data_IF_864038325191
#
_entry.id   IF_864038325191
#
_cell.length_a   1.000
_cell.length_b   1.000
_cell.length_c   1.000
_cell.angle_alpha   90.00
_cell.angle_beta   90.00
_cell.angle_gamma   90.00
#
_symmetry.space_group_name_H-M   'P 1'
#
loop_
_entity.id
_entity.type
_entity.pdbx_description
1 polymer ?
#
# COMPACT_ATOMS: atom_id res chain seq x y z
N UNK A 1 83.90 -38.69 -24.37
CA UNK A 1 83.65 -38.82 -23.26
C UNK A 1 82.75 -37.90 -22.49
N UNK A 2 81.95 -37.67 -23.02
CA UNK A 2 80.63 -36.30 -22.60
C UNK A 2 79.80 -36.55 -23.18
N UNK A 3 78.39 -37.66 -22.40
CA UNK A 3 77.30 -37.94 -22.72
C UNK A 3 76.39 -38.56 -21.63
N UNK A 4 76.97 -38.84 -20.52
CA UNK A 4 75.92 -39.96 -19.30
C UNK A 4 76.16 -38.94 -18.21
N UNK A 5 76.66 -38.60 -17.91
CA UNK A 5 76.72 -36.95 -16.28
C UNK A 5 75.73 -36.04 -16.62
N UNK A 6 75.02 -35.57 -18.00
CA UNK A 6 73.88 -34.55 -17.67
C UNK A 6 72.72 -34.98 -17.98
N UNK A 7 72.59 -35.98 -18.53
CA UNK A 7 71.30 -37.00 -19.11
C UNK A 7 70.52 -37.30 -17.07
N UNK A 8 71.71 -37.47 -16.30
CA UNK A 8 71.07 -38.17 -15.01
C UNK A 8 70.85 -36.44 -13.89
N UNK A 9 71.58 -35.48 -14.37
CA UNK A 9 71.34 -34.44 -13.74
C UNK A 9 70.64 -33.59 -14.44
N UNK A 10 69.55 -33.64 -15.85
CA UNK A 10 68.34 -33.69 -16.44
C UNK A 10 67.17 -33.93 -15.79
N UNK A 11 67.06 -35.59 -15.29
CA UNK A 11 66.20 -36.28 -14.55
C UNK A 11 65.93 -36.45 -13.27
N UNK A 12 67.10 -36.32 -12.23
CA UNK A 12 67.22 -35.01 -11.13
C UNK A 12 66.13 -33.88 -10.98
N UNK A 13 66.22 -33.18 -12.28
CA UNK A 13 65.84 -31.56 -12.00
C UNK A 13 64.24 -32.07 -12.42
N UNK A 14 63.78 -32.89 -13.20
CA UNK A 14 62.49 -32.98 -13.72
C UNK A 14 61.80 -33.63 -12.78
N UNK A 15 62.74 -34.74 -12.10
CA UNK A 15 61.54 -35.22 -10.65
C UNK A 15 61.25 -34.42 -9.70
N UNK A 16 61.98 -33.43 -9.16
CA UNK A 16 62.17 -32.04 -8.88
C UNK A 16 60.99 -31.21 -8.98
N UNK A 17 61.33 -30.65 -10.60
CA UNK A 17 59.94 -29.78 -10.97
C UNK A 17 58.66 -30.78 -10.74
N UNK A 18 58.34 -32.01 -11.18
CA UNK A 18 57.30 -32.79 -11.10
C UNK A 18 56.44 -32.92 -9.59
N UNK A 19 57.84 -32.80 -8.56
CA UNK A 19 57.28 -32.69 -6.98
C UNK A 19 56.88 -31.26 -6.83
N UNK A 20 57.37 -30.48 -7.22
CA UNK A 20 57.59 -29.06 -6.75
C UNK A 20 55.58 -29.16 -7.30
N UNK A 21 55.63 -28.93 -8.69
CA UNK A 21 54.42 -28.55 -9.45
C UNK A 21 53.32 -29.68 -9.11
N UNK A 22 53.15 -30.70 -8.46
CA UNK A 22 52.66 -31.19 -7.80
C UNK A 22 52.24 -30.91 -6.01
N UNK A 23 53.05 -30.77 -5.46
CA UNK A 23 52.97 -29.69 -4.20
C UNK A 23 52.15 -28.73 -4.09
N UNK A 24 52.34 -28.05 -5.44
CA UNK A 24 51.73 -26.07 -6.13
C UNK A 24 50.53 -26.87 -6.23
N UNK A 25 50.34 -28.06 -6.74
CA UNK A 25 48.52 -27.98 -7.29
C UNK A 25 47.76 -28.84 -6.22
N UNK A 26 48.82 -29.52 -5.14
CA UNK A 26 47.74 -29.74 -3.81
C UNK A 26 48.06 -28.77 -2.94
N UNK A 27 48.48 -27.79 -2.97
CA UNK A 27 48.39 -26.49 -2.19
C UNK A 27 47.68 -25.67 -2.67
N UNK A 28 47.13 -25.66 -4.25
CA UNK A 28 46.17 -24.52 -5.21
C UNK A 28 45.01 -25.06 -4.41
N UNK A 29 44.33 -26.22 -4.49
CA UNK A 29 43.56 -27.32 -4.36
C UNK A 29 43.54 -27.08 -2.98
N UNK A 30 44.33 -26.96 -1.79
CA UNK A 30 43.59 -27.41 -0.48
C UNK A 30 43.28 -25.50 -0.12
N UNK A 31 44.14 -24.43 -0.81
CA UNK A 31 43.77 -22.94 -0.77
C UNK A 31 42.66 -22.74 -1.64
N UNK A 32 42.03 -23.35 -2.81
CA UNK A 32 40.60 -23.57 -3.06
C UNK A 32 39.05 -24.36 -1.97
N UNK A 33 40.01 -25.15 -1.31
CA UNK A 33 39.10 -25.89 0.06
C UNK A 33 39.22 -24.94 1.00
N UNK A 34 39.69 -24.03 1.33
CA UNK A 34 39.54 -23.09 2.27
C UNK A 34 38.59 -21.79 2.24
N UNK A 35 38.29 -21.47 1.02
CA UNK A 35 37.52 -20.29 1.14
C UNK A 35 36.22 -21.02 1.48
N UNK A 36 35.75 -20.86 2.91
CA UNK A 36 34.53 -21.21 3.39
C UNK A 36 33.32 -21.01 2.01
N UNK A 37 32.77 -21.95 1.84
CA UNK A 37 31.75 -21.45 0.82
C UNK A 37 30.82 -20.56 1.96
N UNK A 38 30.63 -19.33 1.35
CA UNK A 38 29.65 -18.17 2.02
C UNK A 38 28.41 -18.73 2.41
N UNK A 39 28.21 -19.27 2.51
CA UNK A 39 26.45 -19.51 2.72
C UNK A 39 26.14 -18.66 2.12
N UNK A 40 25.13 -18.50 0.88
CA UNK A 40 24.60 -17.37 0.28
C UNK A 40 23.63 -16.53 1.74
N UNK A 41 23.96 -15.35 1.59
CA UNK A 41 23.27 -14.53 2.27
C UNK A 41 21.71 -14.78 2.28
N UNK A 42 20.40 -14.83 2.46
CA UNK A 42 18.97 -15.43 2.60
C UNK A 42 19.02 -14.27 1.77
N UNK A 43 18.86 -12.99 2.58
CA UNK A 43 19.04 -11.76 1.88
C UNK A 43 20.28 -11.04 2.28
N UNK A 44 20.09 -9.70 1.61
CA UNK A 44 21.32 -8.91 1.16
C UNK A 44 22.22 -8.60 2.31
N UNK A 45 21.89 -8.23 3.67
CA UNK A 45 22.19 -7.74 4.75
C UNK A 45 21.22 -7.82 6.07
N UNK A 46 21.41 -7.37 7.20
CA UNK A 46 20.77 -7.20 8.30
C UNK A 46 20.88 -8.37 9.18
N UNK A 47 20.30 -7.96 10.50
CA UNK A 47 20.09 -8.85 11.37
C UNK A 47 18.23 -9.17 11.68
N UNK A 48 17.62 -8.49 11.21
CA UNK A 48 16.54 -8.63 11.09
C UNK A 48 15.61 -8.18 12.63
N UNK A 49 16.26 -7.35 13.07
CA UNK A 49 16.11 -6.46 14.50
C UNK A 49 15.86 -5.02 13.80
N UNK A 50 15.12 -4.27 14.90
CA UNK A 50 14.04 -3.34 14.49
C UNK A 50 15.83 -2.16 13.65
N UNK A 51 16.76 -1.72 14.58
CA UNK A 51 18.21 -1.09 14.61
C UNK A 51 18.53 -1.51 13.29
N UNK A 52 18.51 -2.89 12.54
CA UNK A 52 19.02 -3.55 11.43
C UNK A 52 18.24 -4.77 10.85
N UNK A 53 17.11 -3.97 9.93
CA UNK A 53 16.43 -4.55 9.03
C UNK A 53 17.23 -5.62 8.46
N UNK A 54 16.79 -6.81 7.99
CA UNK A 54 16.79 -7.69 6.79
C UNK A 54 16.94 -7.12 5.51
N UNK A 55 17.73 -6.38 4.47
CA UNK A 55 17.26 -5.42 3.25
C UNK A 55 17.14 -6.32 2.77
N UNK A 56 16.29 -5.93 1.41
CA UNK A 56 15.60 -6.76 0.12
C UNK A 56 15.74 -5.94 -0.94
N UNK A 57 16.15 -6.40 -2.11
CA UNK A 57 16.21 -5.53 -2.90
C UNK A 57 16.06 -6.05 -4.28
N UNK A 58 15.67 -8.05 -4.67
CA UNK A 58 15.29 -8.59 -5.50
C UNK A 58 13.89 -9.32 -5.13
N UNK A 59 13.69 -9.94 -6.47
CA UNK A 59 12.31 -11.33 -6.69
C UNK A 59 12.55 -12.15 -5.89
N UNK A 60 13.50 -12.27 -5.66
CA UNK A 60 14.04 -14.18 -4.99
C UNK A 60 14.01 -14.03 -3.53
N UNK A 61 14.77 -12.78 -3.23
CA UNK A 61 14.66 -12.54 -1.78
C UNK A 61 13.45 -12.39 -0.81
N UNK A 62 12.90 -11.21 -1.80
CA UNK A 62 11.12 -11.22 -1.57
C UNK A 62 10.16 -12.36 -1.62
N UNK A 63 10.50 -13.59 -2.14
CA UNK A 63 9.73 -14.77 -2.24
C UNK A 63 10.26 -15.78 -1.12
N UNK A 64 11.92 -15.50 -0.62
CA UNK A 64 12.44 -16.28 0.04
C UNK A 64 11.93 -15.95 1.57
N UNK A 65 11.28 -15.09 1.87
CA UNK A 65 10.66 -14.65 3.22
C UNK A 65 9.36 -15.03 3.24
N UNK A 66 8.31 -15.81 2.39
CA UNK A 66 7.49 -16.22 1.79
C UNK A 66 7.80 -17.97 2.48
N UNK A 67 8.93 -18.92 1.77
CA UNK A 67 9.53 -19.62 1.90
C UNK A 67 10.49 -20.09 3.36
N UNK A 68 10.48 -19.10 4.21
CA UNK A 68 11.43 -18.97 6.08
C UNK A 68 9.81 -18.59 6.72
N UNK A 69 9.00 -19.08 7.35
CA UNK A 69 8.16 -18.63 8.28
C UNK A 69 9.14 -18.44 9.68
N UNK A 70 10.60 -18.90 9.95
CA UNK A 70 11.57 -18.27 10.96
C UNK A 70 11.61 -17.17 11.36
N UNK A 71 11.68 -16.06 10.18
CA UNK A 71 11.77 -14.77 9.79
C UNK A 71 10.42 -14.29 10.18
N UNK A 72 9.10 -14.63 9.98
CA UNK A 72 8.17 -13.70 10.01
C UNK A 72 7.77 -12.77 10.86
N UNK A 73 8.37 -13.01 12.44
CA UNK A 73 8.64 -12.08 13.86
C UNK A 73 9.78 -10.86 13.05
N UNK A 74 10.49 -10.93 12.15
CA UNK A 74 11.80 -10.16 11.95
C UNK A 74 11.46 -8.82 11.62
N UNK A 75 12.15 -8.10 11.15
CA UNK A 75 12.15 -6.60 10.94
C UNK A 75 12.57 -6.59 9.01
N UNK A 76 12.17 -6.10 8.22
CA UNK A 76 12.65 -6.20 6.82
C UNK A 76 12.34 -4.65 6.77
N UNK A 77 13.27 -4.11 5.08
CA UNK A 77 13.00 -3.25 4.74
C UNK A 77 13.29 -3.55 3.18
N UNK A 78 12.82 -2.69 2.39
CA UNK A 78 13.06 -2.57 0.82
C UNK A 78 14.14 -1.55 0.65
N UNK A 79 14.62 -1.63 -0.11
CA UNK A 79 16.20 -0.78 -0.64
C UNK A 79 15.95 -0.82 -2.03
N UNK A 80 15.18 -1.05 -3.00
CA UNK A 80 14.69 -1.26 -4.38
C UNK A 80 13.06 -1.31 -4.69
N UNK A 81 12.90 -1.07 -5.65
CA UNK A 81 11.43 -1.72 -6.31
C UNK A 81 11.80 -2.81 -6.68
N UNK A 82 10.56 -3.85 -6.47
CA UNK A 82 10.58 -5.47 -6.56
C UNK A 82 9.99 -5.80 -7.82
N UNK A 83 10.21 -5.96 -9.18
CA UNK A 83 9.28 -6.87 -10.60
C UNK A 83 9.19 -8.33 -9.65
N UNK A 84 7.99 -8.72 -9.20
CA UNK A 84 7.43 -10.14 -9.01
C UNK A 84 7.20 -11.09 -10.34
N UNK A 85 7.26 -10.33 -11.20
CA UNK A 85 6.89 -10.90 -13.16
C UNK A 85 6.93 -12.61 -12.92
N UNK A 86 8.47 -13.30 -12.21
CA UNK A 86 8.76 -14.45 -12.19
C UNK A 86 8.18 -15.06 -11.28
N UNK A 87 7.43 -14.56 -10.29
CA UNK A 87 7.02 -15.49 -9.33
C UNK A 87 5.54 -15.06 -9.03
N UNK A 88 4.69 -16.20 -9.90
CA UNK A 88 3.66 -15.89 -10.02
C UNK A 88 2.73 -17.52 -9.57
N UNK A 89 1.50 -17.35 -9.27
CA UNK A 89 0.71 -18.50 -8.76
C UNK A 89 1.72 -19.42 -7.69
N UNK A 90 1.69 -20.79 -7.93
CA UNK A 90 2.21 -21.22 -7.21
C UNK A 90 3.66 -21.18 -6.87
N UNK A 91 4.67 -20.39 -7.52
CA UNK A 91 5.98 -20.06 -7.70
C UNK A 91 6.02 -19.26 -6.43
N UNK A 92 5.60 -18.40 -5.71
CA UNK A 92 5.10 -17.48 -4.78
C UNK A 92 4.50 -17.76 -3.74
N UNK A 93 5.80 -17.90 -2.56
CA UNK A 93 5.39 -18.66 -1.55
C UNK A 93 4.71 -17.04 -0.56
N UNK A 94 3.72 -17.72 -0.18
CA UNK A 94 2.85 -16.33 0.40
C UNK A 94 3.33 -16.74 1.82
N UNK A 95 3.49 -15.00 2.58
CA UNK A 95 4.01 -14.83 3.81
C UNK A 95 3.29 -14.69 4.77
N UNK A 96 3.16 -15.56 6.15
CA UNK A 96 1.57 -15.75 7.16
C UNK A 96 0.85 -16.30 6.62
N UNK A 97 1.06 -17.89 6.76
CA UNK A 97 -0.15 -18.33 5.69
C UNK A 97 -1.67 -18.58 6.84
N UNK A 98 -1.38 -18.94 8.36
CA UNK A 98 -2.36 -19.03 9.09
C UNK A 98 -2.36 -17.99 10.33
N UNK A 99 -3.46 -17.88 11.09
CA UNK A 99 -3.26 -17.02 12.50
C UNK A 99 -2.62 -17.66 13.55
N UNK A 100 -2.06 -18.95 13.65
CA UNK A 100 -0.67 -19.53 14.13
C UNK A 100 0.61 -19.26 13.56
N UNK A 101 0.49 -19.01 12.29
CA UNK A 101 2.17 -18.63 11.74
C UNK A 101 1.37 -17.39 10.82
N UNK A 102 1.71 -16.05 11.60
CA UNK A 102 1.25 -14.80 11.37
C UNK A 102 2.31 -13.94 10.53
N UNK A 103 2.55 -13.07 9.69
CA UNK A 103 3.74 -12.03 9.79
C UNK A 103 3.81 -10.97 11.02
N UNK A 104 4.23 -11.19 12.09
CA UNK A 104 4.72 -10.43 13.71
C UNK A 104 5.23 -9.55 13.65
N UNK A 105 5.92 -9.74 12.65
CA UNK A 105 7.02 -8.88 12.24
C UNK A 105 6.76 -7.12 11.67
N UNK A 106 7.85 -6.16 11.23
CA UNK A 106 7.70 -5.17 10.92
C UNK A 106 8.55 -5.14 9.39
N UNK A 107 7.50 -5.25 8.26
CA UNK A 107 7.35 -4.84 6.96
C UNK A 107 7.69 -3.31 6.26
N UNK A 108 8.37 -2.55 6.32
CA UNK A 108 9.02 -1.26 5.71
C UNK A 108 9.36 -1.31 4.07
N UNK A 109 8.32 -0.95 3.12
CA UNK A 109 8.18 -0.73 1.87
C UNK A 109 9.29 0.11 1.75
N UNK A 110 9.63 1.28 2.44
CA UNK A 110 10.39 2.24 2.66
C UNK A 110 10.40 3.42 0.99
N UNK A 111 8.91 3.20 0.63
CA UNK A 111 8.69 4.30 -0.72
C UNK A 111 8.99 3.63 -1.73
N UNK A 112 9.08 2.18 -1.39
CA UNK A 112 9.31 1.21 -2.77
C UNK A 112 7.89 0.40 -2.93
N UNK A 113 8.06 0.00 -4.16
CA UNK A 113 7.22 -0.27 -4.95
C UNK A 113 7.60 -1.94 -5.49
N UNK A 114 6.43 -2.84 -5.45
CA UNK A 114 6.46 -4.60 -5.54
C UNK A 114 5.12 -4.08 -6.80
N UNK A 115 6.38 -4.69 -7.90
CA UNK A 115 5.48 -4.56 -8.98
C UNK A 115 5.26 -6.52 -9.77
N UNK A 116 3.66 -6.04 -10.59
CA UNK A 116 3.15 -7.41 -11.12
C UNK A 116 3.52 -8.38 -10.24
N UNK A 117 2.93 -8.16 -8.95
CA UNK A 117 2.74 -9.60 -8.28
C UNK A 117 1.64 -10.09 -8.71
N UNK A 118 1.54 -11.55 -9.09
CA UNK A 118 0.03 -12.04 -9.52
C UNK A 118 0.34 -13.13 -8.89
N UNK A 119 -1.12 -13.69 -7.90
CA UNK A 119 -1.42 -15.05 -7.17
C UNK A 119 -2.69 -15.28 -8.00
N UNK A 120 -2.79 -16.14 -8.64
CA UNK A 120 -3.99 -17.34 -9.02
C UNK A 120 -4.12 -18.39 -8.25
N UNK A 121 -4.49 -18.78 -7.40
CA UNK A 121 -4.65 -20.13 -6.45
C UNK A 121 -6.22 -20.27 -6.46
N UNK A 122 -6.21 -22.01 -5.66
CA UNK A 122 -7.50 -22.25 -5.33
C UNK A 122 -7.61 -22.29 -3.79
N UNK A 123 -6.68 -21.58 -3.37
CA UNK A 123 -6.81 -21.43 -1.36
C UNK A 123 -8.33 -21.28 -1.06
N UNK A 124 -8.65 -21.92 -0.13
CA UNK A 124 -10.02 -21.23 0.97
C UNK A 124 -10.01 -20.17 1.75
N UNK A 125 -8.94 -19.73 1.81
CA UNK A 125 -8.74 -18.58 3.17
C UNK A 125 -7.34 -17.88 2.47
N UNK A 126 -7.04 -16.48 3.24
CA UNK A 126 -5.90 -15.62 3.86
C UNK A 126 -4.78 -15.66 2.07
N UNK A 127 -5.86 -15.01 1.41
CA UNK A 127 -5.03 -14.65 -0.09
C UNK A 127 -4.54 -13.56 0.17
N UNK A 128 -3.30 -13.14 -0.40
CA UNK A 128 -2.51 -11.81 -1.02
C UNK A 128 -1.03 -12.11 -1.02
N UNK A 129 -0.26 -10.84 -0.63
CA UNK A 129 1.17 -10.74 -0.95
C UNK A 129 1.53 -11.35 0.59
N UNK A 130 0.87 -11.29 1.68
CA UNK A 130 0.74 -11.56 2.91
C UNK A 130 -0.59 -12.11 3.06
N UNK A 131 -0.69 -13.84 3.69
CA UNK A 131 -2.14 -14.65 3.88
C UNK A 131 -2.50 -13.48 5.55
N UNK A 132 -1.90 -13.52 6.74
CA UNK A 132 -2.00 -13.15 7.60
C UNK A 132 -1.42 -12.06 8.58
N UNK A 133 -1.49 -11.24 8.90
CA UNK A 133 -0.60 -10.05 9.25
C UNK A 133 -1.65 -9.49 10.45
N UNK A 134 -0.01 -10.10 11.56
CA UNK A 134 -0.43 -9.55 12.95
C UNK A 134 0.53 -8.57 13.53
N UNK A 135 1.52 -7.97 12.77
CA UNK A 135 2.58 -7.23 12.98
C UNK A 135 2.33 -5.62 12.05
N UNK A 136 2.98 -5.04 11.75
CA UNK A 136 3.30 -3.90 11.14
C UNK A 136 3.94 -4.09 9.40
N UNK A 137 3.04 -3.68 8.33
CA UNK A 137 3.07 -3.00 7.04
C UNK A 137 3.43 -1.98 6.65
N UNK A 138 4.10 -0.90 6.59
CA UNK A 138 4.36 0.37 6.05
C UNK A 138 5.14 0.79 4.59
N UNK A 139 4.40 1.60 3.88
CA UNK A 139 4.88 2.47 3.11
C UNK A 139 5.60 1.83 2.29
N UNK A 140 4.38 0.82 1.68
CA UNK A 140 4.26 -0.02 0.84
C UNK A 140 3.84 0.30 -0.44
N UNK A 141 3.95 0.08 -2.03
CA UNK A 141 3.26 0.15 -3.01
C UNK A 141 2.85 -1.15 -3.58
N UNK A 142 1.93 -1.28 -4.10
CA UNK A 142 1.58 -2.70 -4.78
C UNK A 142 1.33 -2.47 -6.39
N UNK A 143 2.14 -2.60 -7.55
CA UNK A 143 1.44 -2.16 -8.61
C UNK A 143 1.34 -3.04 -9.27
N UNK A 144 0.03 -3.06 -10.37
CA UNK A 144 -0.55 -3.90 -11.58
C UNK A 144 -0.79 -5.32 -10.37
N UNK A 145 -0.99 -5.54 -9.12
CA UNK A 145 -1.23 -6.86 -8.59
C UNK A 145 -2.54 -7.42 -9.17
N UNK A 146 -2.63 -8.56 -9.14
CA UNK A 146 -3.33 -9.74 -9.95
C UNK A 146 -3.69 -10.47 -9.09
N UNK A 147 -4.79 -10.57 -8.21
CA UNK A 147 -4.84 -11.81 -7.06
C UNK A 147 -6.35 -11.91 -7.01
N UNK A 148 -6.26 -13.58 -7.89
CA UNK A 148 -7.29 -14.53 -8.32
C UNK A 148 -7.18 -15.87 -7.12
N UNK A 149 -8.50 -15.86 -6.70
CA UNK A 149 -8.68 -16.27 -5.55
C UNK A 149 -10.03 -17.49 -6.25
N UNK A 150 -10.08 -18.64 -5.43
CA UNK A 150 -11.54 -19.80 -5.33
C UNK A 150 -12.14 -19.38 -3.84
N UNK A 151 -11.86 -18.24 -3.10
CA UNK A 151 -11.91 -18.38 -1.34
C UNK A 151 -12.46 -17.27 -1.16
N UNK A 152 -12.20 -17.47 0.56
CA UNK A 152 -12.73 -15.96 1.14
C UNK A 152 -11.14 -15.19 1.78
N UNK A 153 -11.50 -13.77 2.27
CA UNK A 153 -10.51 -13.09 3.05
C UNK A 153 -8.97 -13.24 1.78
N UNK A 154 -9.44 -12.23 0.71
CA UNK A 154 -8.56 -12.00 -0.68
C UNK A 154 -8.07 -10.50 -0.44
N UNK A 155 -7.14 -10.14 -0.05
CA UNK A 155 -6.63 -8.74 -0.94
C UNK A 155 -5.41 -9.04 -1.60
N UNK A 156 -4.82 -7.63 -1.76
CA UNK A 156 -3.60 -7.40 -2.64
C UNK A 156 -2.32 -7.57 -1.67
N UNK A 157 -2.82 -6.88 -0.81
CA UNK A 157 -1.86 -6.76 0.62
C UNK A 157 -1.80 -7.91 1.68
N UNK A 158 -3.11 -8.37 1.92
CA UNK A 158 -3.67 -9.23 3.01
C UNK A 158 -4.57 -10.27 2.67
N UNK A 159 -4.58 -11.48 2.85
CA UNK A 159 -6.16 -12.00 3.02
C UNK A 159 -6.84 -11.22 4.42
N UNK A 160 -5.93 -11.27 5.96
CA UNK A 160 -6.18 -11.03 6.73
C UNK A 160 -5.16 -10.09 7.78
N UNK A 161 -5.68 -9.26 7.85
CA UNK A 161 -5.59 -7.91 9.28
C UNK A 161 -5.93 -8.62 10.65
N UNK A 162 -5.29 -9.23 11.46
CA UNK A 162 -5.25 -9.77 12.45
C UNK A 162 -5.06 -8.91 13.45
N UNK A 163 -5.45 -8.27 14.32
CA UNK A 163 -5.12 -7.11 15.04
C UNK A 163 -3.80 -6.34 14.91
N UNK A 164 -3.05 -6.13 13.48
CA UNK A 164 -1.77 -5.49 12.83
C UNK A 164 -2.25 -4.34 12.65
N UNK A 165 -1.05 -3.27 11.81
CA UNK A 165 -0.61 -2.32 11.16
C UNK A 165 -0.49 -2.09 9.77
N UNK A 166 -1.48 -1.94 8.98
CA UNK A 166 -1.14 -0.96 7.99
C UNK A 166 -0.80 0.32 7.69
N UNK A 167 0.06 1.00 7.27
CA UNK A 167 0.40 2.32 7.18
C UNK A 167 0.63 2.87 5.99
N UNK A 168 0.20 4.00 5.29
CA UNK A 168 0.84 4.25 3.70
C UNK A 168 1.62 3.32 3.39
N UNK A 169 0.01 2.62 3.05
CA UNK A 169 0.22 1.16 1.88
C UNK A 169 -0.48 1.29 0.43
N UNK A 170 -0.56 0.99 -0.48
CA UNK A 170 -1.50 0.83 -1.59
C UNK A 170 -1.47 -0.29 -2.76
N UNK A 171 -2.84 -0.07 -3.52
CA UNK A 171 -2.69 -1.22 -4.48
C UNK A 171 -3.05 -0.13 -5.57
N UNK A 172 -2.16 0.07 -6.81
CA UNK A 172 -2.39 0.25 -7.67
C UNK A 172 -2.84 -0.47 -8.97
N UNK A 173 -3.96 0.16 -9.57
CA UNK A 173 -4.43 -0.63 -10.76
C UNK A 173 -4.26 -2.54 -10.61
N UNK A 174 -5.22 -3.01 -9.13
CA UNK A 174 -5.33 -4.02 -8.52
C UNK A 174 -6.46 -4.70 -9.14
N UNK A 175 -6.05 -6.16 -9.94
CA UNK A 175 -7.02 -6.82 -9.92
C UNK A 175 -6.84 -7.80 -9.34
N UNK A 176 -8.39 -8.05 -8.38
CA UNK A 176 -8.85 -8.78 -7.20
C UNK A 176 -10.04 -9.51 -7.30
N UNK A 177 -9.87 -10.57 -7.26
CA UNK A 177 -11.49 -11.39 -7.53
C UNK A 177 -11.46 -12.57 -6.00
N UNK A 178 -12.50 -13.17 -5.54
CA UNK A 178 -12.16 -14.04 -4.53
C UNK A 178 -14.04 -14.26 -4.45
N UNK A 179 -14.55 -15.13 -3.40
CA UNK A 179 -15.44 -15.08 -3.07
C UNK A 179 -16.30 -14.74 -2.43
N UNK A 180 -15.86 -14.51 -0.78
CA UNK A 180 -15.73 -14.15 0.61
C UNK A 180 -15.13 -12.84 0.69
N UNK A 181 -15.33 -12.02 1.07
CA UNK A 181 -14.59 -10.97 2.20
C UNK A 181 -13.50 -10.37 0.76
N UNK A 182 -14.24 -10.33 0.20
CA UNK A 182 -12.74 -9.55 -1.01
C UNK A 182 -12.59 -7.81 -0.83
N UNK A 183 -10.95 -7.51 -0.46
CA UNK A 183 -10.90 -6.52 -0.63
C UNK A 183 -9.72 -5.93 -1.47
N UNK A 184 -9.58 -4.65 -2.18
CA UNK A 184 -8.21 -4.53 -3.12
C UNK A 184 -7.42 -4.20 -1.88
N UNK A 185 -7.08 -4.12 -1.15
CA UNK A 185 -6.03 -4.09 -0.66
C UNK A 185 -6.04 -5.35 0.81
N UNK A 186 -7.29 -5.03 1.55
CA UNK A 186 -7.47 -6.81 2.33
C UNK A 186 -8.45 -7.23 2.09
N UNK A 187 -8.11 -8.53 2.61
CA UNK A 187 -9.61 -9.19 2.61
C UNK A 187 -10.61 -8.89 3.59
N UNK A 188 -10.34 -9.28 4.88
CA UNK A 188 -10.93 -8.80 6.07
C UNK A 188 -9.69 -8.08 7.20
N UNK A 189 -10.24 -7.32 7.77
CA UNK A 189 -9.41 -6.35 8.63
C UNK A 189 -10.37 -6.29 10.34
N UNK A 190 -9.15 -6.97 10.88
CA UNK A 190 -9.42 -6.84 12.65
C UNK A 190 -8.32 -6.06 13.00
N UNK A 191 -7.21 -4.99 12.60
CA UNK A 191 -6.64 -4.29 12.69
C UNK A 191 -6.97 -2.79 12.85
N UNK A 192 -5.50 -1.93 12.40
CA UNK A 192 -5.92 -0.46 12.13
C UNK A 192 -5.11 -0.54 10.40
N UNK A 193 -6.01 0.64 9.61
CA UNK A 193 -5.48 0.82 8.57
C UNK A 193 -5.79 2.15 8.23
N UNK A 194 -4.29 3.07 8.16
CA UNK A 194 -4.45 4.64 7.75
C UNK A 194 -3.36 4.43 6.62
N UNK A 195 -3.51 5.94 6.53
CA UNK A 195 -3.14 6.50 5.11
C UNK A 195 -2.90 5.72 3.88
N UNK A 196 -3.78 4.55 3.27
CA UNK A 196 -4.01 3.55 2.55
C UNK A 196 -4.71 3.33 1.34
N UNK A 197 -4.67 3.08 0.10
CA UNK A 197 -5.74 3.14 -0.68
C UNK A 197 -5.72 1.93 -1.94
N UNK A 198 -6.41 2.10 -2.89
CA UNK A 198 -6.38 1.08 -3.83
C UNK A 198 -7.29 1.41 -4.77
N UNK A 199 -6.81 1.04 -6.29
CA UNK A 199 -7.71 1.46 -7.19
C UNK A 199 -7.60 0.30 -8.09
N UNK A 200 -8.50 0.04 -9.50
CA UNK A 200 -8.55 -0.68 -10.09
C UNK A 200 -9.94 -1.49 -9.91
N UNK A 201 -10.02 -2.98 -10.02
CA UNK A 201 -11.13 -3.98 -9.96
C UNK A 201 -11.24 -4.91 -8.77
N UNK A 202 -11.97 -4.79 -8.31
CA UNK A 202 -12.46 -5.64 -6.72
C UNK A 202 -13.79 -6.57 -7.23
N UNK A 203 -13.54 -8.23 -7.41
CA UNK A 203 -14.91 -8.35 -7.58
C UNK A 203 -14.82 -10.02 -6.57
N UNK A 204 -16.54 -10.04 -6.18
CA UNK A 204 -16.68 -11.71 -5.51
C UNK A 204 -17.96 -11.50 -5.34
N UNK A 205 -18.69 -12.64 -4.60
CA UNK A 205 -19.95 -13.07 -4.38
C UNK A 205 -20.07 -12.45 -2.89
N UNK A 206 -19.64 -12.20 -1.58
CA UNK A 206 -20.29 -11.13 -0.75
C UNK A 206 -19.16 -10.77 0.24
N UNK A 207 -19.23 -9.53 0.74
CA UNK A 207 -18.44 -8.79 1.38
C UNK A 207 -17.59 -8.07 0.83
N UNK A 208 -17.86 -7.20 -0.87
CA UNK A 208 -17.12 -6.86 -1.29
C UNK A 208 -16.30 -5.07 -1.11
N UNK A 209 -15.53 -4.88 -0.60
CA UNK A 209 -15.03 -3.80 -0.73
C UNK A 209 -14.09 -3.23 -1.53
N UNK A 210 -14.19 -2.06 -1.91
CA UNK A 210 -13.15 -1.48 -3.04
C UNK A 210 -11.45 -1.11 -1.98
N UNK A 211 -11.91 -1.25 -1.20
CA UNK A 211 -10.12 -1.07 -0.13
C UNK A 211 -10.64 -2.39 1.09
N UNK A 212 -11.34 -2.95 1.69
CA UNK A 212 -11.65 -3.52 2.88
C UNK A 212 -13.07 -4.40 2.40
N UNK A 213 -12.89 -5.47 2.40
CA UNK A 213 -14.03 -6.72 2.16
C UNK A 213 -14.98 -6.91 3.40
N UNK A 214 -14.24 -7.21 4.89
CA UNK A 214 -15.12 -7.39 5.82
C UNK A 214 -13.67 -6.53 6.90
N UNK A 215 -14.76 -5.64 7.45
CA UNK A 215 -14.65 -4.53 8.62
C UNK A 215 -14.71 -5.61 9.99
N UNK A 216 -14.24 -5.97 10.94
CA UNK A 216 -15.08 -6.47 12.07
C UNK A 216 -15.01 -5.82 13.32
N UNK A 217 -13.27 -6.26 14.28
CA UNK A 217 -12.77 -4.99 15.33
C UNK A 217 -11.44 -4.09 14.79
N UNK A 218 -11.11 -4.08 13.81
CA UNK A 218 -10.54 -2.86 13.11
C UNK A 218 -11.16 -1.54 12.77
N UNK A 219 -10.12 -0.80 12.34
CA UNK A 219 -10.24 0.83 11.93
C UNK A 219 -9.30 0.36 10.21
N UNK A 220 -10.58 1.96 9.55
CA UNK A 220 -10.30 2.49 8.62
C UNK A 220 -10.27 3.54 8.40
N UNK A 221 -8.93 4.48 8.39
CA UNK A 221 -8.95 5.54 8.82
C UNK A 221 -8.01 6.36 7.51
N UNK A 222 -8.88 7.24 7.19
CA UNK A 222 -7.75 8.49 6.48
C UNK A 222 -7.26 7.87 5.05
N UNK A 223 -8.22 7.17 4.67
CA UNK A 223 -7.75 5.74 3.51
C UNK A 223 -9.06 6.23 2.57
N UNK A 224 -8.75 5.77 0.67
CA UNK A 224 -9.49 5.75 0.35
C UNK A 224 -9.75 4.64 -0.88
N UNK A 225 -10.67 4.42 -1.63
CA UNK A 225 -11.03 3.55 -3.22
C UNK A 225 -10.95 4.46 -4.02
N UNK A 226 -10.23 4.24 -5.05
CA UNK A 226 -11.01 4.50 -6.82
C UNK A 226 -11.23 2.91 -7.17
N UNK A 227 -11.39 1.82 -6.50
CA UNK A 227 -11.49 1.05 -7.60
C UNK A 227 -12.84 0.80 -7.75
N UNK A 228 -13.30 0.02 -8.93
CA UNK A 228 -14.46 -0.51 -9.38
C UNK A 228 -15.05 -1.94 -8.59
N UNK A 229 -16.11 -1.57 -7.77
CA UNK A 229 -16.39 -2.76 -6.95
C UNK A 229 -17.46 -3.73 -7.44
N UNK A 230 -17.77 -5.26 -7.76
CA UNK A 230 -18.71 -5.67 -8.01
C UNK A 230 -19.04 -7.13 -7.53
N UNK A 231 -20.15 -7.42 -6.94
CA UNK A 231 -20.84 -8.64 -6.79
C UNK A 231 -21.99 -9.07 -6.73
N UNK A 232 -22.53 -9.51 -5.27
CA UNK A 232 -23.81 -9.74 -5.39
C UNK A 232 -24.32 -9.68 -4.06
N UNK A 233 -23.38 -9.59 -2.68
CA UNK A 233 -24.50 -8.69 -2.04
C UNK A 233 -23.26 -8.37 -0.87
N UNK A 234 -23.36 -7.21 -0.18
CA UNK A 234 -22.84 -6.71 0.89
C UNK A 234 -21.97 -5.64 -0.21
N UNK A 235 -21.73 -5.15 -0.94
CA UNK A 235 -20.76 -4.36 -1.82
C UNK A 235 -20.76 -2.63 -1.32
N UNK A 236 -19.28 -2.36 -1.13
CA UNK A 236 -19.10 -1.26 -0.64
C UNK A 236 -17.82 -0.62 -1.73
N UNK A 237 -17.88 0.42 -2.03
CA UNK A 237 -17.09 1.27 -2.96
C UNK A 237 -15.70 1.91 -2.06
N UNK A 238 -15.55 1.42 -0.50
CA UNK A 238 -14.57 0.99 0.16
C UNK A 238 -14.64 0.29 1.41
N UNK A 239 -15.49 -0.64 1.97
CA UNK A 239 -15.97 -0.78 2.93
C UNK A 239 -17.31 -2.22 2.61
N UNK A 240 -17.02 -3.34 2.36
CA UNK A 240 -18.36 -3.95 2.26
C UNK A 240 -18.97 -4.18 2.87
N UNK A 241 -18.49 -4.37 4.20
CA UNK A 241 -19.29 -4.38 5.82
C UNK A 241 -18.84 -4.10 6.65
N UNK A 242 -19.18 -3.55 7.66
CA UNK A 242 -18.23 -3.17 9.14
C UNK A 242 -19.28 -4.09 10.00
N UNK A 243 -18.65 -5.07 10.80
CA UNK A 243 -19.58 -6.62 11.57
C UNK A 243 -19.55 -6.05 13.22
N UNK A 244 -18.91 -5.40 13.82
CA UNK A 244 -18.93 -5.74 15.13
C UNK A 244 -18.59 -3.29 15.76
N UNK A 245 -18.90 -3.42 17.38
CA UNK A 245 -18.80 -1.94 17.53
C UNK A 245 -17.39 -1.18 17.46
N UNK A 246 -17.00 -2.16 17.62
CA UNK A 246 -15.33 -1.29 17.33
C UNK A 246 -15.16 -1.18 15.80
N UNK A 247 -15.89 -1.75 15.04
CA UNK A 247 -15.80 -1.81 13.49
C UNK A 247 -15.98 0.24 12.85
N UNK A 248 -14.62 0.68 12.63
CA UNK A 248 -15.17 2.44 12.52
C UNK A 248 -14.37 2.58 10.82
N UNK A 249 -14.78 2.94 10.56
CA UNK A 249 -15.08 3.86 8.96
C UNK A 249 -15.18 5.51 9.07
N UNK A 250 -13.79 6.01 9.45
CA UNK A 250 -13.53 7.69 9.53
C UNK A 250 -12.30 7.92 8.59
N UNK A 251 -13.16 9.61 8.56
CA UNK A 251 -12.30 10.22 7.12
C UNK A 251 -12.32 9.62 6.08
N UNK A 252 -12.52 8.95 5.43
CA UNK A 252 -12.42 8.03 4.16
C UNK A 252 -13.43 8.45 3.10
N UNK A 253 -13.13 7.71 1.97
CA UNK A 253 -13.68 8.01 0.49
C UNK A 253 -13.30 7.38 -0.24
N UNK A 254 -15.09 7.45 -1.12
CA UNK A 254 -14.68 6.22 -2.08
C UNK A 254 -15.21 6.77 -3.57
N UNK A 255 -14.17 6.70 -4.92
CA UNK A 255 -14.65 7.41 -5.71
C UNK A 255 -15.46 6.50 -6.95
N UNK A 256 -14.66 5.14 -6.92
CA UNK A 256 -15.07 3.79 -7.45
C UNK A 256 -16.78 3.69 -7.86
N UNK A 257 -16.88 2.77 -8.88
CA UNK A 257 -18.00 2.21 -9.18
C UNK A 257 -18.31 1.16 -7.90
N UNK A 258 -19.72 1.09 -7.20
CA UNK A 258 -20.62 -0.67 -6.78
C UNK A 258 -21.36 -0.81 -7.05
N UNK A 259 -21.80 -1.69 -7.82
CA UNK A 259 -22.70 -2.55 -8.53
C UNK A 259 -22.62 -4.15 -7.36
N UNK A 260 -24.20 -4.42 -7.48
CA UNK A 260 -23.88 -5.58 -7.07
C UNK A 260 -25.62 -5.96 -6.82
N UNK A 261 -26.83 -6.94 -6.28
CA UNK A 261 -27.57 -7.07 -5.65
C UNK A 261 -28.22 -6.31 -4.45
N UNK A 262 -27.64 -7.03 -3.33
CA UNK A 262 -28.16 -6.39 -2.41
C UNK A 262 -27.54 -6.32 -1.12
N UNK A 263 -27.78 -4.72 -0.64
CA UNK A 263 -26.66 -4.58 0.35
C UNK A 263 -26.03 -3.42 -0.29
N UNK A 264 -26.05 -2.61 -1.27
CA UNK A 264 -24.87 -1.91 -2.25
C UNK A 264 -25.23 -0.58 -1.84
N UNK A 265 -23.70 -0.23 -1.34
CA UNK A 265 -23.35 1.44 -0.74
C UNK A 265 -22.15 1.96 -1.75
N UNK A 266 -22.38 3.24 -2.08
CA UNK A 266 -21.11 3.86 -2.81
C UNK A 266 -19.99 4.02 -1.32
N UNK A 267 -19.77 3.87 -0.05
CA UNK A 267 -18.66 4.08 0.91
C UNK A 267 -18.93 2.82 1.38
N UNK A 268 -20.20 2.19 2.29
CA UNK A 268 -20.38 0.65 3.02
C UNK A 268 -21.33 0.28 2.34
N UNK A 269 -20.90 -0.97 2.08
CA UNK A 269 -22.32 -1.72 1.71
C UNK A 269 -23.69 -2.00 2.82
N UNK A 270 -23.22 -2.43 4.17
CA UNK A 270 -23.85 -2.32 4.88
C UNK A 270 -23.17 -2.09 6.44
N UNK A 271 -23.92 -1.29 7.35
CA UNK A 271 -23.64 -1.23 8.75
C UNK A 271 -24.34 -1.81 9.62
N UNK A 272 -23.64 -2.75 10.33
CA UNK A 272 -24.51 -3.61 10.87
C UNK A 272 -24.17 -3.00 12.61
N UNK A 273 -23.01 -3.48 13.03
CA UNK A 273 -22.87 -2.29 14.19
C UNK A 273 -21.68 -1.66 14.36
N UNK A 274 -20.99 -1.72 13.58
CA UNK A 274 -19.73 -0.41 13.59
C UNK A 274 -20.36 1.32 13.02
N UNK A 275 -19.54 1.29 12.97
CA UNK A 275 -19.58 2.90 12.60
C UNK A 275 -19.31 3.88 10.85
N UNK A 276 -19.39 4.35 10.36
CA UNK A 276 -19.19 5.51 9.47
C UNK A 276 -18.61 6.74 9.85
N UNK A 277 -18.39 7.29 10.02
CA UNK A 277 -17.71 9.23 10.22
C UNK A 277 -17.00 9.99 9.41
N UNK A 278 -18.04 10.68 9.01
CA UNK A 278 -16.67 12.15 8.52
C UNK A 278 -16.33 11.31 7.01
N UNK A 279 -17.03 10.58 6.10
CA UNK A 279 -16.74 9.98 5.06
C UNK A 279 -17.05 10.14 4.07
N UNK A 280 -16.79 10.03 2.99
CA UNK A 280 -17.75 10.26 1.76
C UNK A 280 -17.90 9.49 0.11
N UNK A 281 -18.96 9.24 -0.11
CA UNK A 281 -18.78 8.31 -1.51
C UNK A 281 -19.45 9.06 -2.86
N UNK A 282 -18.49 9.60 -3.89
CA UNK A 282 -19.07 9.77 -5.37
C UNK A 282 -18.76 9.30 -6.96
N UNK A 283 -19.12 7.94 -6.38
CA UNK A 283 -18.98 6.90 -7.56
C UNK A 283 -20.26 6.85 -7.53
N UNK A 284 -20.71 6.18 -9.22
CA UNK A 284 -21.65 5.06 -9.28
C UNK A 284 -22.31 3.66 -8.69
N UNK A 285 -23.54 3.91 -8.00
CA UNK A 285 -24.12 2.48 -7.13
C UNK A 285 -25.18 2.27 -7.91
N UNK A 286 -25.08 0.88 -8.15
CA UNK A 286 -25.96 -0.06 -9.01
C UNK A 286 -26.51 -0.99 -8.02
N UNK A 287 -27.58 -1.51 -8.02
CA UNK A 287 -28.24 -2.20 -7.52
C UNK A 287 -29.87 -2.96 -7.18
N UNK A 288 -29.96 -4.20 -6.95
CA UNK A 288 -31.67 -4.15 -6.91
C UNK A 288 -32.35 -4.13 -5.23
N UNK A 289 -31.91 -4.47 -4.30
CA UNK A 289 -32.55 -4.16 -2.65
C UNK A 289 -31.49 -3.52 -2.25
N UNK A 290 -31.49 -2.84 -1.33
CA UNK A 290 -30.78 -2.01 -0.71
C UNK A 290 -29.98 -1.12 -0.97
N UNK A 291 -30.32 -0.57 -1.71
CA UNK A 291 -29.04 0.65 -2.76
C UNK A 291 -29.46 1.63 -1.99
N UNK A 292 -28.20 2.42 -1.52
CA UNK A 292 -27.72 3.45 -1.18
C UNK A 292 -26.68 4.24 -1.83
N UNK A 293 -26.63 6.04 -2.08
CA UNK A 293 -25.34 6.42 -2.16
C UNK A 293 -24.08 6.45 -1.07
N UNK A 294 -24.65 6.93 -0.36
CA UNK A 294 -23.29 5.97 0.72
C UNK A 294 -23.52 4.98 1.23
N UNK A 295 -24.17 4.27 2.08
CA UNK A 295 -24.92 2.60 2.99
C UNK A 295 -26.31 2.52 2.08
N UNK A 296 -25.80 0.82 1.71
CA UNK A 296 -27.17 0.27 1.49
C UNK A 296 -28.07 0.14 2.30
N UNK A 297 -27.53 -0.45 3.85
CA UNK A 297 -28.39 -0.99 4.60
C UNK A 297 -27.52 -0.49 6.46
N UNK A 298 -28.76 0.26 7.26
CA UNK A 298 -27.58 0.26 8.64
C UNK A 298 -28.48 -0.56 9.71
N UNK A 299 -28.46 -1.45 10.35
CA UNK A 299 -29.17 -2.17 11.53
C UNK A 299 -29.27 -1.33 12.33
N UNK A 300 -29.68 -1.61 13.68
CA UNK A 300 -29.77 -1.20 14.68
C UNK A 300 -29.21 -0.61 15.53
N UNK A 301 -28.01 -1.33 15.74
CA UNK A 301 -26.90 -0.70 16.27
C UNK A 301 -25.79 -0.08 15.95
N UNK A 302 -25.95 0.01 14.05
CA UNK A 302 -24.90 0.58 13.35
C UNK A 302 -24.89 2.00 13.33
N UNK A 303 -24.08 2.61 12.91
CA UNK A 303 -24.03 4.49 12.88
C UNK A 303 -23.23 5.02 11.49
N UNK A 304 -24.35 5.78 11.36
CA UNK A 304 -23.75 6.77 10.08
C UNK A 304 -23.53 7.91 10.77
N UNK A 305 -23.11 9.05 10.71
CA UNK A 305 -22.58 10.24 10.90
C UNK A 305 -21.72 11.11 10.29
N UNK A 306 -22.11 12.69 10.22
CA UNK A 306 -21.26 13.29 9.02
C UNK A 306 -20.60 13.09 7.85
N UNK A 307 -21.67 12.01 7.41
CA UNK A 307 -21.29 11.20 6.55
C UNK A 307 -21.80 12.06 5.30
N UNK A 308 -21.41 12.03 3.95
CA UNK A 308 -21.82 12.97 2.87
C UNK A 308 -21.70 12.05 1.40
N UNK A 309 -22.55 12.07 0.31
CA UNK A 309 -22.58 11.45 -0.81
C UNK A 309 -23.48 12.19 -1.84
N UNK A 310 -22.41 12.56 -2.85
CA UNK A 310 -23.21 13.22 -4.35
C UNK A 310 -24.31 12.02 -4.74
N UNK A 311 -25.31 12.86 -4.89
CA UNK A 311 -26.64 12.01 -5.62
C UNK A 311 -26.56 11.87 -6.64
N UNK A 312 -25.85 13.16 -7.49
CA UNK A 312 -25.72 12.98 -8.91
C UNK A 312 -24.58 11.95 -9.51
N UNK A 313 -23.70 11.63 -9.37
CA UNK A 313 -22.85 11.03 -9.54
C UNK A 313 -22.90 9.01 -8.43
N UNK A 314 -23.83 9.46 -7.64
CA UNK A 314 -23.78 7.93 -7.44
C UNK A 314 -25.17 7.60 -8.38
N UNK A 315 -26.01 8.41 -8.66
CA UNK A 315 -27.39 8.48 -9.67
C UNK A 315 -28.85 7.69 -8.41
N UNK A 316 -28.75 7.83 -7.29
CA UNK A 316 -28.92 7.58 -6.19
C UNK A 316 -30.00 8.55 -5.47
N UNK A 317 -31.29 8.44 -5.53
CA UNK A 317 -31.87 9.52 -4.59
C UNK A 317 -32.30 9.61 -2.96
N UNK A 318 -31.50 8.21 -2.24
CA UNK A 318 -31.23 8.03 -1.35
C UNK A 318 -30.68 7.16 -0.42
N UNK A 319 -30.46 7.07 0.58
CA UNK A 319 -29.13 5.87 1.14
C UNK A 319 -29.70 5.84 2.90
N UNK A 320 -28.71 4.90 3.29
CA UNK A 320 -29.65 4.13 4.60
C UNK A 320 -29.03 4.74 6.12
N UNK A 321 -27.95 5.67 5.10
CA UNK A 321 -27.01 6.81 6.10
C UNK A 321 -26.28 7.37 5.72
N UNK A 322 -26.25 8.85 6.05
CA UNK A 322 -25.48 9.67 5.25
C UNK A 322 -26.51 10.55 4.54
N UNK A 323 -26.16 12.10 4.34
CA UNK A 323 -26.74 13.13 3.63
C UNK A 323 -26.14 13.11 2.36
N UNK A 324 -27.40 13.14 1.14
CA UNK A 324 -27.03 13.59 -0.16
C UNK A 324 -26.85 14.82 -0.14
N UNK A 325 -25.64 14.72 -1.13
CA UNK A 325 -25.71 16.41 -1.76
C UNK A 325 -25.17 16.40 -3.32
N UNK A 326 -25.89 17.27 -3.78
CA UNK A 326 -25.67 17.66 -5.23
C UNK A 326 -23.63 17.73 -5.38
N UNK A 327 -23.37 17.55 -6.65
CA UNK A 327 -21.81 17.30 -6.98
C UNK A 327 -21.43 18.60 -7.30
N UNK A 328 -21.95 19.60 -6.97
CA UNK A 328 -21.68 21.07 -6.81
C UNK A 328 -21.66 21.53 -5.34
N UNK A 329 -22.48 21.08 -4.68
CA UNK A 329 -22.77 20.97 -2.88
C UNK A 329 -21.34 20.13 -2.24
N UNK A 330 -21.09 18.98 -2.83
CA UNK A 330 -19.99 18.37 -2.89
C UNK A 330 -18.40 18.68 -3.29
N UNK A 331 -17.82 19.76 -4.04
CA UNK A 331 -17.45 20.64 -4.45
C UNK A 331 -17.07 21.95 -3.62
N UNK A 332 -18.29 21.80 -2.64
CA UNK A 332 -18.22 23.39 -1.61
C UNK A 332 -17.64 23.42 -0.23
N UNK A 333 -16.65 23.58 -0.38
CA UNK A 333 -16.01 23.69 1.25
C UNK A 333 -16.39 23.53 2.82
N UNK A 334 -17.70 24.63 2.97
CA UNK A 334 -18.82 25.02 3.31
C UNK A 334 -19.79 23.56 3.90
N UNK A 335 -19.69 22.68 2.55
CA UNK A 335 -20.70 21.54 3.30
C UNK A 335 -20.13 20.51 3.74
N UNK A 336 -18.68 20.75 3.67
CA UNK A 336 -17.87 19.57 4.69
C UNK A 336 -17.49 20.54 6.15
N UNK A 337 -17.58 21.62 6.26
CA UNK A 337 -17.33 22.16 7.71
C UNK A 337 -18.41 22.37 8.45
N UNK A 338 -19.34 22.58 7.71
CA UNK A 338 -20.92 22.33 8.36
C UNK A 338 -20.83 21.41 9.24
N UNK A 339 -20.35 20.02 8.25
CA UNK A 339 -20.37 18.81 8.77
C UNK A 339 -19.42 18.15 9.96
N UNK A 340 -18.63 19.47 10.24
CA UNK A 340 -17.71 19.46 11.54
C UNK A 340 -16.20 18.16 10.96
N UNK A 341 -16.20 18.45 9.91
CA UNK A 341 -14.89 18.00 9.19
C UNK A 341 -13.70 18.90 9.40
N UNK A 342 -12.90 18.54 9.50
CA UNK A 342 -11.27 19.17 9.53
C UNK A 342 -10.43 19.71 8.41
N UNK A 343 -10.82 20.60 8.15
CA UNK A 343 -9.43 20.84 6.79
C UNK A 343 -8.17 21.76 6.93
N UNK A 344 -8.00 22.06 8.28
CA UNK A 344 -6.42 22.01 8.90
C UNK A 344 -5.48 21.27 8.89
N UNK A 345 -5.73 19.61 9.26
CA UNK A 345 -5.24 18.80 9.27
C UNK A 345 -5.54 17.65 8.56
N UNK A 346 -6.39 17.44 7.61
CA UNK A 346 -7.18 16.03 7.51
C UNK A 346 -7.28 16.13 5.80
N UNK A 347 -8.17 17.25 5.50
CA UNK A 347 -8.67 17.51 4.35
C UNK A 347 -8.40 18.69 3.78
N UNK A 348 -8.25 18.37 1.91
CA UNK A 348 -8.25 19.61 1.54
C UNK A 348 -9.03 19.61 0.68
N UNK A 349 -9.32 20.59 -0.52
CA UNK A 349 -10.21 20.63 -1.53
C UNK A 349 -10.67 22.35 -2.59
N UNK A 350 -10.02 22.10 -3.94
CA UNK A 350 -10.23 23.12 -4.70
C UNK A 350 -11.56 23.64 -4.63
N UNK A 351 -12.55 24.46 -3.83
CA UNK A 351 -13.32 25.09 -4.26
C UNK A 351 -14.21 25.04 -5.78
N UNK A 352 -15.71 24.57 -5.92
CA UNK A 352 -15.86 24.09 -7.32
C UNK A 352 -15.51 22.88 -8.16
N UNK A 353 -13.98 22.83 -7.85
CA UNK A 353 -13.37 22.19 -9.31
C UNK A 353 -13.43 20.58 -8.82
N UNK A 354 -12.85 19.97 -7.56
CA UNK A 354 -12.59 18.49 -6.93
C UNK A 354 -13.38 18.11 -5.66
N UNK A 355 -13.53 16.99 -5.45
CA UNK A 355 -14.22 16.29 -4.20
C UNK A 355 -13.05 16.55 -2.94
N UNK A 356 -13.12 16.89 -2.16
CA UNK A 356 -12.36 16.68 -0.67
C UNK A 356 -11.40 15.15 -1.04
N UNK A 357 -9.81 16.15 -0.74
CA UNK A 357 -8.92 15.00 -0.80
C UNK A 357 -8.31 15.38 0.59
N UNK A 358 -7.34 14.53 0.72
CA UNK A 358 -6.29 14.50 1.98
C UNK A 358 -5.07 15.12 1.82
N UNK A 359 -5.00 15.94 2.76
CA UNK A 359 -3.57 17.03 2.92
C UNK A 359 -2.20 16.34 2.37
N UNK A 360 -2.29 15.09 2.76
CA UNK A 360 -0.59 13.90 2.36
C UNK A 360 -0.80 13.78 0.63
N UNK A 361 -2.27 13.62 0.12
CA UNK A 361 -2.23 14.02 -1.29
C UNK A 361 -1.97 14.80 -1.93
N UNK A 362 -1.35 15.93 -1.67
CA UNK A 362 -1.13 17.28 -2.10
C UNK A 362 0.65 17.12 -1.90
N UNK A 363 1.50 17.31 -3.24
CA UNK A 363 2.57 17.52 -3.79
C UNK A 363 3.00 18.60 -2.55
N UNK A 364 4.23 18.44 -1.86
CA UNK A 364 5.30 19.61 -0.96
C UNK A 364 5.07 20.92 -1.56
N UNK A 365 5.28 20.85 -2.18
CA UNK A 365 5.45 22.66 -3.09
C UNK A 365 3.92 22.92 -3.68
N UNK A 366 2.84 22.20 -4.42
CA UNK A 366 1.46 23.07 -5.10
C UNK A 366 0.99 23.77 -3.68
N UNK A 367 1.15 24.96 -3.35
CA UNK A 367 1.60 25.93 -2.98
C UNK A 367 -0.29 26.77 -2.80
N UNK A 368 -1.01 26.14 -4.26
CA UNK A 368 -1.86 27.33 -4.59
C UNK A 368 -2.98 26.08 -5.25
N UNK A 369 -4.24 25.66 -4.30
CA UNK A 369 -5.41 24.96 -4.65
C UNK A 369 -4.71 23.37 -5.29
N UNK A 370 -4.84 22.40 -4.64
CA UNK A 370 -4.54 21.17 -5.38
C UNK A 370 -4.97 20.44 -6.94
N UNK A 371 -4.37 21.69 -7.55
CA UNK A 371 -4.27 21.37 -8.76
C UNK A 371 -2.84 20.57 -9.78
N UNK A 372 -1.95 20.47 -8.62
CA UNK A 372 -0.51 19.66 -9.08
C UNK A 372 0.52 21.16 -8.84
N UNK A 373 1.76 20.72 -9.44
CA UNK A 373 2.94 22.09 -8.85
C UNK A 373 2.71 22.63 -10.35
N UNK A 374 2.51 23.68 -10.34
CA UNK A 374 2.50 24.21 -11.78
C UNK A 374 2.90 25.62 -11.46
N UNK A 375 2.52 26.22 -12.93
CA UNK A 375 2.87 28.06 -13.05
C UNK A 375 2.21 28.97 -12.05
N UNK A 376 1.22 28.30 -11.59
CA UNK A 376 0.81 28.97 -10.47
C UNK A 376 1.29 29.35 -9.00
N UNK A 377 1.78 27.81 -9.26
CA UNK A 377 2.75 27.80 -7.85
C UNK A 377 4.05 28.64 -8.10
N UNK A 378 4.56 28.37 -9.10
CA UNK A 378 5.62 29.18 -9.86
C UNK A 378 5.24 30.95 -9.09
N UNK A 379 4.67 31.45 -10.09
CA UNK A 379 4.14 32.59 -9.58
C UNK A 379 3.68 32.93 -8.16
N UNK A 380 3.07 31.89 -7.40
CA UNK A 380 2.88 32.16 -6.13
C UNK A 380 4.61 32.31 -5.13
N UNK A 381 5.45 31.28 -5.30
CA UNK A 381 7.05 31.28 -5.20
C UNK A 381 7.70 32.75 -5.62
N UNK A 382 7.54 32.50 -6.44
CA UNK A 382 8.46 34.08 -6.73
C UNK A 382 7.75 35.55 -6.68
N UNK A 383 6.79 35.63 -6.12
CA UNK A 383 6.87 36.29 -5.55
C UNK A 383 7.07 36.35 -3.62
N UNK A 384 7.52 35.55 -3.34
CA UNK A 384 7.82 34.78 -2.21
C UNK A 384 9.71 35.27 -2.26
N UNK A 385 10.14 35.21 -3.55
CA UNK A 385 11.34 35.28 -3.73
C UNK A 385 12.17 36.01 -2.72
N UNK A 386 13.55 35.58 -2.03
CA UNK A 386 14.20 36.63 -1.14
C UNK A 386 13.32 37.16 0.34
N UNK A 387 12.03 36.33 0.59
CA UNK A 387 11.45 37.15 1.55
C UNK A 387 12.98 36.00 3.04
N UNK A 388 12.38 36.54 4.12
CA UNK A 388 13.70 36.39 4.86
C UNK A 388 13.15 36.34 6.12
N UNK A 389 12.99 35.68 7.36
CA UNK A 389 12.57 35.25 8.81
C UNK A 389 11.15 34.64 9.05
N UNK A 390 11.52 33.90 7.55
CA UNK A 390 10.73 32.72 7.70
C UNK A 390 10.47 32.09 8.14
N UNK A 391 9.60 31.31 9.39
CA UNK A 391 9.63 30.44 10.81
C UNK A 391 8.19 30.02 10.81
N UNK A 392 7.89 29.28 11.86
CA UNK A 392 6.69 28.71 12.40
C UNK A 392 5.26 29.44 12.63
N UNK A 393 5.97 31.16 12.80
CA UNK A 393 4.95 32.55 13.29
C UNK A 393 4.54 32.47 11.97
N UNK A 394 4.91 32.46 10.77
CA UNK A 394 4.12 32.72 9.28
C UNK A 394 4.34 31.60 9.04
N UNK A 395 4.25 30.38 9.28
CA UNK A 395 4.07 28.97 8.03
C UNK A 395 5.38 29.18 7.52
N UNK A 396 6.67 29.47 7.76
CA UNK A 396 7.88 29.54 6.70
C UNK A 396 7.72 29.71 5.48
N UNK A 397 6.89 31.03 6.01
CA UNK A 397 6.91 32.44 4.45
C UNK A 397 5.65 31.70 3.70
N UNK A 398 4.41 31.26 4.12
CA UNK A 398 3.20 30.85 3.53
C UNK A 398 3.65 29.46 2.71
N UNK A 399 4.60 28.30 3.34
CA UNK A 399 4.97 27.15 2.84
C UNK A 399 6.15 27.15 1.70
N UNK A 400 6.31 28.77 1.36
CA UNK A 400 7.83 28.88 0.45
C UNK A 400 9.30 28.79 1.07
N UNK A 401 9.27 28.83 2.19
CA UNK A 401 10.56 28.36 2.94
C UNK A 401 10.55 26.61 3.16
N UNK A 402 10.46 26.22 2.06
CA UNK A 402 10.00 23.93 1.84
C UNK A 402 11.22 24.14 3.03
N UNK A 403 12.47 24.00 2.47
CA UNK A 403 13.64 23.35 3.25
C UNK A 403 13.69 23.60 5.10
N UNK A 404 13.35 25.03 5.12
CA UNK A 404 12.51 25.98 6.99
C UNK A 404 14.16 26.39 7.01
N UNK A 405 14.84 26.61 6.04
CA UNK A 405 16.12 27.55 6.27
C UNK A 405 16.01 28.63 7.18
N UNK A 406 14.99 29.74 6.93
CA UNK A 406 14.20 30.59 7.46
C UNK A 406 14.23 31.59 5.98
N UNK A 407 14.76 31.62 5.18
CA UNK A 407 14.20 32.09 3.36
C UNK A 407 13.69 31.71 2.66
N UNK A 408 13.50 32.14 1.38
CA UNK A 408 13.20 31.92 0.38
C UNK A 408 14.26 32.09 -0.42
N UNK A 409 14.84 30.89 -0.96
CA UNK A 409 16.13 31.19 -1.78
C UNK A 409 16.44 30.25 -3.04
N UNK A 410 17.49 29.99 -3.38
CA UNK A 410 17.57 28.69 -4.30
C UNK A 410 17.47 27.14 -4.14
N UNK A 411 17.57 27.32 -2.76
CA UNK A 411 17.39 25.53 -1.90
C UNK A 411 16.04 25.44 -2.35
N UNK A 412 14.82 26.07 -1.82
CA UNK A 412 13.65 25.82 -2.11
C UNK A 412 13.27 25.76 -3.35
N UNK A 413 13.90 26.59 -4.40
CA UNK A 413 13.50 26.50 -5.97
C UNK A 413 14.05 25.45 -6.07
N UNK A 414 14.85 24.90 -5.64
CA UNK A 414 15.25 23.28 -6.07
C UNK A 414 14.47 22.18 -6.17
N UNK A 415 13.64 22.31 -5.04
CA UNK A 415 12.88 21.61 -4.19
C UNK A 415 11.80 21.36 -5.11
N UNK A 416 11.06 22.60 -5.41
CA UNK A 416 10.14 23.08 -6.02
C UNK A 416 10.40 22.47 -7.14
N UNK A 417 11.13 22.47 -8.17
CA UNK A 417 11.70 22.33 -9.38
C UNK A 417 11.95 20.60 -9.46
N UNK A 418 12.15 20.24 -8.66
CA UNK A 418 12.38 18.67 -8.59
C UNK A 418 10.90 17.84 -8.33
N UNK A 419 9.57 19.02 -8.49
CA UNK A 419 8.78 18.57 -7.65
C UNK A 419 7.55 18.73 -9.11
N UNK A 420 7.91 19.74 -10.10
CA UNK A 420 7.20 20.40 -11.36
C UNK A 420 6.49 19.57 -12.14
N UNK A 421 5.08 20.21 -12.43
CA UNK A 421 4.43 18.72 -13.23
C UNK A 421 3.70 17.72 -12.36
N UNK A 422 4.21 17.63 -11.11
CA UNK A 422 3.86 16.33 -10.09
C UNK A 422 2.40 16.79 -9.86
N UNK A 423 1.46 16.25 -10.20
CA UNK A 423 0.23 16.03 -9.78
C UNK A 423 -0.96 16.57 -10.77
N UNK A 424 -0.23 16.88 -11.78
CA UNK A 424 -1.03 17.76 -12.93
C UNK A 424 -1.76 16.26 -13.50
N UNK A 425 -3.07 16.80 -14.03
CA UNK A 425 -3.44 15.26 -14.43
C UNK A 425 -3.92 16.09 -15.90
#
# INVERSE_FOLDING_TARGET
>A
MYSLGNMEKEKGKRKKAKAFYFLLFTFLLFLICLFPFSAQAKYEGGAGTESNPYLIHTAEQMNEIGATPADWNKHFKLTADIDMSDYTGAAYNIIGTTTTESFSGVFDGNDCEILNFSLTTTHEFYTGLFGVVSGEVKNLGLVRPNVVAQGSRVGSLAGLLDQGNITGCYAGSARVSGDDDVGGLVGRNAGRIFRSYSTGNVSGDAFIGGLVGLLTDGTVNTSYSKADVSGNRNIGGLVGKTGNEIAAVTNSYATGSATGDVYVGGLVGQVERGAAHRSYSAGGVSGNQYVGGLTGHVRVLGRVTNSLWDTEASGQSTSAGGIGKTTTEMRTISTFTDAGWDFWQIWTICEGMNYPTFQWQIPPTDFQCPDGVDFIDFAFFAARWHRQGCGPGNGNCEGTDVDQSGSVDFSDLEIFAARWMEGVQ
#
